data_IF_284605139156
#
_entry.id   IF_284605139156
#
_cell.length_a   1.000
_cell.length_b   1.000
_cell.length_c   1.000
_cell.angle_alpha   90.00
_cell.angle_beta   90.00
_cell.angle_gamma   90.00
#
_symmetry.space_group_name_H-M   'P 1'
#
loop_
_entity.id
_entity.type
_entity.pdbx_description
1 polymer ?
#
# COMPACT_ATOMS: atom_id res chain seq x y z
N UNK A 1 17.50 -2.90 40.28
CA UNK A 1 17.42 -3.59 39.33
C UNK A 1 18.21 -2.92 38.12
N UNK A 2 19.88 -3.12 37.82
CA UNK A 2 20.16 -2.41 37.26
C UNK A 2 20.60 -2.67 35.68
N UNK A 3 19.22 -3.20 35.18
CA UNK A 3 19.18 -3.92 33.97
C UNK A 3 18.19 -3.45 33.26
N UNK A 4 18.15 -2.54 32.02
CA UNK A 4 17.23 -2.55 31.03
C UNK A 4 16.67 -3.53 30.20
N UNK A 5 15.37 -4.07 30.35
CA UNK A 5 15.42 -4.87 29.59
C UNK A 5 14.31 -4.53 27.96
N UNK A 6 15.07 -5.22 27.07
CA UNK A 6 14.67 -4.77 25.54
C UNK A 6 13.57 -6.33 25.30
N UNK A 7 12.48 -5.75 24.49
CA UNK A 7 11.78 -7.17 23.98
C UNK A 7 11.68 -6.60 22.60
N UNK A 8 11.85 -7.30 21.92
CA UNK A 8 11.59 -7.75 20.30
C UNK A 8 10.35 -8.92 19.99
N UNK A 9 9.26 -7.59 18.64
CA UNK A 9 8.42 -8.78 18.35
C UNK A 9 8.78 -8.65 16.99
N UNK A 10 8.85 -10.00 16.26
CA UNK A 10 8.60 -9.42 14.57
C UNK A 10 7.80 -10.45 14.35
N UNK A 11 7.18 -10.45 13.14
CA UNK A 11 6.18 -11.21 12.54
C UNK A 11 6.86 -11.99 11.28
N UNK A 12 8.20 -11.75 10.64
CA UNK A 12 8.88 -11.91 10.00
C UNK A 12 10.21 -12.30 10.59
N UNK A 13 9.88 -14.31 10.69
CA UNK A 13 11.10 -14.48 11.32
C UNK A 13 12.14 -15.65 10.74
N UNK A 14 12.83 -16.34 10.87
CA UNK A 14 13.72 -17.04 10.31
C UNK A 14 14.80 -17.73 11.74
N UNK A 15 15.48 -18.53 11.16
CA UNK A 15 16.84 -19.03 12.49
C UNK A 15 17.90 -18.28 12.35
N UNK A 16 18.23 -17.57 11.86
CA UNK A 16 19.48 -16.68 12.03
C UNK A 16 18.82 -15.41 13.39
N UNK A 17 20.21 -15.51 14.24
CA UNK A 17 20.03 -14.77 15.47
C UNK A 17 19.91 -13.22 14.76
N UNK A 18 19.37 -12.57 16.20
CA UNK A 18 18.94 -11.51 16.44
C UNK A 18 19.96 -10.80 17.33
N UNK A 19 20.40 -9.40 16.75
CA UNK A 19 21.28 -8.73 17.04
C UNK A 19 20.76 -7.39 17.96
N UNK A 20 21.36 -6.18 18.85
CA UNK A 20 21.08 -4.98 18.24
C UNK A 20 22.20 -4.63 18.37
N UNK A 21 22.61 -3.51 17.56
CA UNK A 21 23.68 -2.67 17.11
C UNK A 21 23.73 -1.38 17.26
N UNK A 22 24.23 -0.70 18.28
CA UNK A 22 24.26 0.23 18.47
C UNK A 22 25.64 1.22 19.01
N UNK A 23 25.52 2.14 19.24
CA UNK A 23 27.05 3.11 19.86
C UNK A 23 27.71 2.28 20.61
N UNK A 24 26.90 1.56 21.52
CA UNK A 24 28.14 0.69 22.16
C UNK A 24 28.46 -0.74 22.05
N UNK A 25 28.65 -0.98 21.10
CA UNK A 25 28.91 -1.85 20.46
C UNK A 25 29.62 -1.18 19.33
N UNK A 26 30.26 0.28 18.87
CA UNK A 26 31.03 0.73 17.87
C UNK A 26 30.19 -0.02 16.57
N UNK A 27 28.38 0.15 16.71
CA UNK A 27 27.54 0.00 15.31
C UNK A 27 28.11 -1.57 14.73
N UNK A 28 28.93 -2.78 15.63
CA UNK A 28 29.19 -3.53 15.41
C UNK A 28 27.60 -4.40 14.80
N UNK A 29 27.17 -5.42 13.68
CA UNK A 29 26.11 -5.32 13.59
C UNK A 29 25.72 -7.06 14.35
N UNK A 30 27.03 -7.70 14.50
CA UNK A 30 27.00 -9.05 15.21
C UNK A 30 27.67 -9.73 16.26
N UNK A 31 27.68 -8.30 16.94
CA UNK A 31 28.87 -8.49 18.09
C UNK A 31 27.78 -9.28 19.55
N UNK A 32 28.94 -10.91 19.91
CA UNK A 32 28.19 -11.59 20.34
C UNK A 32 27.73 -11.06 21.92
N UNK A 33 27.91 -9.83 22.47
CA UNK A 33 27.30 -9.92 23.74
C UNK A 33 26.15 -9.20 23.91
N UNK A 34 25.71 -8.57 22.70
CA UNK A 34 24.48 -8.39 22.10
C UNK A 34 23.72 -8.69 21.05
N UNK A 35 23.61 -10.15 21.37
CA UNK A 35 22.59 -10.89 20.80
C UNK A 35 21.69 -11.42 21.37
N UNK A 36 20.13 -11.39 21.06
CA UNK A 36 19.36 -11.36 21.60
C UNK A 36 19.20 -12.86 22.05
N UNK A 37 18.26 -13.74 23.15
CA UNK A 37 17.65 -14.41 23.68
C UNK A 37 16.46 -14.90 23.28
N UNK A 38 16.41 -15.59 21.95
CA UNK A 38 15.52 -15.81 21.57
C UNK A 38 14.00 -16.69 22.46
N UNK A 39 13.17 -16.59 22.53
CA UNK A 39 12.25 -17.18 23.73
C UNK A 39 11.18 -17.73 22.84
N UNK A 40 10.65 -17.55 21.91
CA UNK A 40 9.44 -18.13 21.04
C UNK A 40 9.91 -17.93 19.54
N UNK A 41 9.52 -18.79 18.55
CA UNK A 41 9.25 -17.85 17.13
C UNK A 41 8.70 -16.53 17.28
N UNK A 42 10.13 -15.38 16.38
CA UNK A 42 9.37 -14.11 16.58
C UNK A 42 9.58 -13.28 17.70
N UNK A 43 9.76 -14.04 19.28
CA UNK A 43 9.94 -13.14 20.03
C UNK A 43 11.55 -13.18 20.64
N UNK A 44 12.03 -12.37 20.73
CA UNK A 44 13.31 -12.16 21.05
C UNK A 44 13.55 -11.35 22.91
N UNK A 45 14.41 -11.33 23.75
CA UNK A 45 14.80 -10.39 24.75
C UNK A 45 16.47 -10.33 24.52
N UNK A 46 16.94 -8.97 25.31
CA UNK A 46 18.06 -8.77 25.90
C UNK A 46 17.54 -7.98 27.05
N UNK A 47 18.96 -8.23 28.13
CA UNK A 47 19.03 -7.21 28.94
C UNK A 47 20.33 -6.62 29.19
N UNK A 48 20.19 -5.13 29.04
CA UNK A 48 21.37 -4.05 28.24
C UNK A 48 21.77 -3.73 30.20
N UNK A 49 23.19 -3.86 30.38
CA UNK A 49 23.39 -3.06 32.08
C UNK A 49 23.19 -1.42 31.86
N UNK A 50 22.95 -0.58 32.96
CA UNK A 50 21.96 0.54 32.56
C UNK A 50 23.33 1.49 32.65
N UNK A 51 24.45 1.15 33.02
CA UNK A 51 25.78 1.71 32.41
C UNK A 51 25.81 2.24 31.24
N UNK A 52 25.30 1.55 30.45
CA UNK A 52 25.10 1.91 28.24
C UNK A 52 24.34 3.31 28.60
N UNK A 53 23.34 3.40 29.36
CA UNK A 53 22.56 5.25 29.05
C UNK A 53 23.21 6.37 30.30
N UNK A 54 24.67 5.99 30.49
CA UNK A 54 24.94 6.61 31.63
C UNK A 54 25.09 8.22 31.33
N UNK A 55 25.93 7.85 29.95
CA UNK A 55 26.23 9.29 29.64
C UNK A 55 25.43 9.89 28.56
N UNK A 56 24.58 9.41 27.24
CA UNK A 56 23.35 9.87 26.76
C UNK A 56 22.69 8.59 26.13
N UNK A 57 21.49 9.37 25.50
CA UNK A 57 20.41 8.29 25.27
C UNK A 57 20.98 7.24 24.35
N UNK A 58 20.23 5.73 24.56
CA UNK A 58 21.16 4.31 23.95
C UNK A 58 20.46 4.77 22.25
N UNK A 59 20.91 4.63 21.53
CA UNK A 59 21.13 4.98 20.07
C UNK A 59 21.31 3.05 19.50
N UNK A 60 20.51 2.97 18.58
CA UNK A 60 20.60 1.23 18.47
C UNK A 60 19.73 1.12 16.75
N UNK A 61 19.74 -0.30 16.48
CA UNK A 61 19.14 -0.82 15.54
C UNK A 61 19.14 -2.17 15.94
N UNK A 62 17.94 -3.36 15.05
CA UNK A 62 18.26 -4.44 15.59
C UNK A 62 18.64 -5.05 13.96
N UNK A 63 19.12 -6.39 13.91
CA UNK A 63 19.79 -6.89 12.77
C UNK A 63 20.04 -8.27 12.74
N UNK A 64 20.07 -9.25 12.00
CA UNK A 64 20.42 -10.75 11.49
C UNK A 64 21.53 -11.08 11.36
N UNK A 65 22.71 -10.16 11.71
CA UNK A 65 24.31 -10.64 11.96
C UNK A 65 25.07 -9.65 10.93
N UNK A 66 23.86 -8.48 9.94
CA UNK A 66 24.86 -8.07 8.96
C UNK A 66 23.92 -6.82 8.40
N UNK A 67 24.10 -5.61 8.28
CA UNK A 67 23.80 -4.40 7.71
C UNK A 67 22.37 -4.77 6.37
N UNK A 68 22.82 -5.69 5.82
CA UNK A 68 22.06 -6.24 4.60
C UNK A 68 20.76 -7.04 4.84
N UNK A 69 20.78 -7.07 6.64
CA UNK A 69 19.98 -7.75 6.99
C UNK A 69 18.84 -6.69 8.26
N UNK A 70 19.57 -5.95 8.42
CA UNK A 70 19.00 -4.44 8.89
C UNK A 70 17.25 -4.76 9.12
N UNK A 71 16.67 -4.30 10.46
CA UNK A 71 15.58 -3.98 10.50
C UNK A 71 14.88 -2.91 9.05
N UNK A 72 13.58 -2.70 9.05
CA UNK A 72 13.30 -2.30 7.98
C UNK A 72 12.04 -1.98 8.75
N UNK A 73 10.83 -1.03 7.98
CA UNK A 73 9.85 -0.27 8.32
C UNK A 73 8.30 -1.45 7.76
N UNK A 74 7.06 -0.98 7.80
CA UNK A 74 6.33 -2.03 7.03
C UNK A 74 6.30 -2.24 5.95
N UNK A 75 6.60 -0.70 5.44
CA UNK A 75 6.25 -0.54 3.96
C UNK A 75 8.13 -1.15 3.05
N UNK A 76 9.16 -2.07 3.69
CA UNK A 76 10.27 -2.62 3.65
C UNK A 76 11.11 -0.92 3.29
N UNK A 77 10.83 -0.04 4.02
CA UNK A 77 11.79 1.33 3.96
C UNK A 77 12.91 1.55 5.06
N UNK A 78 13.97 1.86 4.84
CA UNK A 78 14.93 2.05 5.93
C UNK A 78 14.35 2.92 6.55
N UNK A 79 14.63 2.37 8.34
CA UNK A 79 13.72 3.59 9.17
C UNK A 79 15.20 4.15 10.39
N UNK A 80 15.01 5.69 10.77
CA UNK A 80 15.88 6.00 11.32
C UNK A 80 16.77 5.15 12.97
N UNK A 81 17.84 5.37 13.58
CA UNK A 81 17.96 4.66 14.63
C UNK A 81 17.25 4.79 15.79
N UNK A 82 16.99 3.63 16.31
CA UNK A 82 16.07 3.86 17.39
C UNK A 82 16.40 4.45 18.63
N UNK A 83 15.74 5.14 19.52
CA UNK A 83 16.07 6.17 20.80
C UNK A 83 15.69 5.77 22.03
N UNK A 84 16.66 4.97 22.94
CA UNK A 84 15.94 4.78 24.38
C UNK A 84 16.47 5.50 25.41
N UNK A 85 15.34 6.20 26.06
CA UNK A 85 15.97 7.32 26.92
C UNK A 85 16.11 6.27 28.37
N UNK A 86 17.14 7.54 29.44
CA UNK A 86 18.07 6.80 30.66
C UNK A 86 16.39 6.04 31.56
N UNK A 87 15.47 6.66 31.42
CA UNK A 87 14.57 6.12 32.77
C UNK A 87 13.79 4.98 32.16
N UNK A 88 13.79 4.26 31.39
CA UNK A 88 12.53 3.23 30.72
C UNK A 88 14.13 2.02 31.54
N UNK A 89 12.97 0.88 32.30
CA UNK A 89 13.48 -0.29 32.49
C UNK A 89 13.14 -1.43 31.66
N UNK A 90 12.20 -1.54 31.34
CA UNK A 90 11.56 -2.10 30.04
C UNK A 90 11.44 -1.28 28.58
N UNK A 91 11.50 -2.32 27.45
CA UNK A 91 10.85 -1.30 25.73
C UNK A 91 10.51 -2.71 25.58
N UNK A 92 9.57 -2.26 24.65
CA UNK A 92 9.29 -3.23 23.41
C UNK A 92 9.28 -2.44 22.28
N UNK A 93 10.10 -3.58 21.40
CA UNK A 93 9.82 -3.19 20.08
C UNK A 93 9.65 -4.51 19.26
N UNK A 94 9.13 -3.88 18.18
CA UNK A 94 8.61 -4.18 16.62
C UNK A 94 9.48 -4.29 15.49
N UNK A 95 9.96 -5.15 15.39
CA UNK A 95 10.41 -5.24 13.83
C UNK A 95 9.23 -5.64 12.78
N UNK A 96 8.78 -5.26 11.90
CA UNK A 96 8.00 -5.69 10.97
C UNK A 96 8.31 -6.09 9.28
N UNK A 97 9.78 -6.08 9.40
CA UNK A 97 10.50 -6.59 8.15
C UNK A 97 11.99 -6.54 8.62
N UNK A 98 12.61 -7.10 7.39
CA UNK A 98 14.26 -7.26 7.51
C UNK A 98 14.01 -7.25 6.32
N UNK A 99 15.63 -6.52 6.02
CA UNK A 99 16.31 -6.66 4.83
C UNK A 99 16.56 -7.78 4.07
N UNK A 100 16.65 -8.07 2.84
CA UNK A 100 16.91 -9.35 2.51
C UNK A 100 18.03 -9.24 1.40
N UNK A 101 19.18 -9.94 2.09
CA UNK A 101 20.78 -9.61 1.40
C UNK A 101 21.21 -8.20 0.86
N UNK A 102 20.75 -7.42 1.48
CA UNK A 102 20.49 -5.93 1.09
C UNK A 102 19.51 -5.34 0.01
N UNK A 103 18.61 -6.24 0.03
CA UNK A 103 17.47 -5.94 -0.93
C UNK A 103 16.03 -5.60 0.03
N UNK A 104 15.16 -4.59 -0.12
CA UNK A 104 14.07 -4.71 0.78
C UNK A 104 12.79 -5.12 0.81
N UNK A 105 13.02 -6.49 0.20
CA UNK A 105 11.81 -7.69 -0.01
C UNK A 105 12.96 -8.89 -0.43
N UNK A 106 12.36 -9.88 -0.28
CA UNK A 106 12.80 -10.84 -0.52
C UNK A 106 12.06 -11.17 -2.18
N UNK A 107 12.93 -11.51 -3.21
CA UNK A 107 12.93 -11.80 -4.79
C UNK A 107 12.17 -13.00 -4.90
N UNK A 108 12.28 -14.17 -4.11
CA UNK A 108 11.35 -15.57 -3.87
C UNK A 108 9.74 -15.13 -4.18
N UNK A 109 9.41 -14.11 -3.35
CA UNK A 109 7.85 -13.42 -3.35
C UNK A 109 7.98 -12.44 -4.40
N UNK A 110 8.38 -12.19 -5.26
CA UNK A 110 8.09 -11.21 -6.19
C UNK A 110 6.43 -11.94 -7.41
N UNK A 111 5.62 -10.97 -7.64
CA UNK A 111 4.55 -11.61 -8.25
C UNK A 111 5.37 -11.96 -10.02
N UNK A 112 4.27 -12.47 -9.91
CA UNK A 112 4.45 -13.30 -11.51
C UNK A 112 3.89 -12.14 -12.49
N UNK A 113 4.44 -11.60 -13.27
CA UNK A 113 3.94 -10.60 -14.72
C UNK A 113 3.60 -11.06 -15.27
N UNK A 114 2.06 -11.03 -15.96
CA UNK A 114 1.66 -11.34 -17.22
C UNK A 114 0.96 -10.32 -17.79
N UNK A 115 1.59 -9.98 -19.10
CA UNK A 115 0.67 -9.50 -20.64
C UNK A 115 -0.61 -9.80 -20.58
N UNK A 116 -1.47 -9.15 -20.05
CA UNK A 116 -2.94 -9.79 -20.80
C UNK A 116 -3.25 -9.76 -22.24
N UNK A 117 -2.63 -7.63 -22.42
CA UNK A 117 -2.86 -7.40 -24.35
C UNK A 117 -1.85 -6.61 -24.02
N UNK A 118 -1.11 -6.00 -24.77
CA UNK A 118 -0.56 -4.58 -25.42
C UNK A 118 -1.67 -3.65 -25.71
N UNK A 119 -2.53 -4.21 -26.33
CA UNK A 119 -3.56 -3.11 -26.87
C UNK A 119 -5.14 -3.96 -26.79
N UNK A 120 -5.73 -4.17 -25.80
CA UNK A 120 -6.53 -4.61 -25.14
C UNK A 120 -7.95 -3.42 -25.52
N UNK A 121 -8.64 -3.85 -26.36
CA UNK A 121 -9.63 -3.34 -26.93
C UNK A 121 -10.74 -2.55 -25.82
N UNK A 122 -10.92 -1.12 -26.06
CA UNK A 122 -11.48 -0.20 -25.14
C UNK A 122 -13.12 -0.26 -26.22
N UNK A 123 -14.22 -0.68 -26.35
CA UNK A 123 -15.25 -0.36 -27.10
C UNK A 123 -16.07 0.65 -26.56
N UNK A 124 -16.10 1.35 -25.21
CA UNK A 124 -16.60 2.10 -24.34
C UNK A 124 -15.93 3.32 -24.89
N UNK A 125 -14.99 3.49 -25.38
CA UNK A 125 -13.92 4.86 -25.45
C UNK A 125 -13.30 4.66 -27.23
N UNK A 126 -13.53 3.58 -27.91
CA UNK A 126 -12.77 3.41 -29.29
C UNK A 126 -11.71 3.80 -29.36
N UNK A 127 -10.66 3.05 -27.94
CA UNK A 127 -9.06 2.73 -28.29
C UNK A 127 -8.58 1.49 -27.96
N UNK A 128 -7.27 1.55 -27.53
CA UNK A 128 -6.45 0.65 -26.89
C UNK A 128 -5.83 0.72 -25.68
N UNK A 129 -5.79 -0.01 -24.81
CA UNK A 129 -4.61 -0.31 -23.67
C UNK A 129 -3.88 -1.43 -23.15
N UNK A 130 -2.88 -0.93 -22.88
CA UNK A 130 -2.07 -2.42 -22.17
C UNK A 130 -2.51 -2.52 -20.86
N UNK A 131 -2.73 -4.28 -20.82
CA UNK A 131 -2.94 -4.45 -19.30
C UNK A 131 -2.37 -5.29 -19.25
N UNK A 132 -1.84 -5.57 -17.81
CA UNK A 132 -0.84 -6.15 -17.30
C UNK A 132 -1.84 -6.36 -15.57
N UNK A 133 -0.90 -8.25 -15.41
CA UNK A 133 -1.74 -8.61 -14.38
C UNK A 133 -0.30 -9.25 -13.10
N UNK A 134 -0.36 -9.22 -12.24
CA UNK A 134 0.47 -9.39 -11.64
C UNK A 134 0.06 -10.38 -10.28
N UNK A 135 0.12 -11.39 -10.89
CA UNK A 135 -0.22 -12.50 -9.46
C UNK A 135 0.80 -13.14 -8.76
N UNK A 136 0.39 -13.24 -7.68
CA UNK A 136 0.63 -13.93 -5.94
C UNK A 136 1.87 -15.17 -6.76
N UNK A 137 3.12 -14.57 -5.81
CA UNK A 137 4.06 -15.85 -6.34
C UNK A 137 3.87 -16.90 -5.90
N UNK A 138 2.69 -17.65 -5.30
CA UNK A 138 2.33 -18.91 -4.69
C UNK A 138 1.16 -19.58 -6.23
N UNK A 139 0.40 -18.33 -6.74
CA UNK A 139 -0.02 -18.84 -7.70
C UNK A 139 -0.20 -20.02 -8.50
N UNK A 140 0.64 -20.29 -9.36
CA UNK A 140 0.80 -21.84 -9.80
C UNK A 140 0.44 -22.96 -9.13
N UNK A 141 0.80 -22.46 -7.74
CA UNK A 141 1.55 -24.14 -6.93
C UNK A 141 0.20 -23.88 -6.01
N UNK A 142 -0.84 -23.07 -6.24
CA UNK A 142 -2.06 -23.04 -5.61
C UNK A 142 -3.38 -23.27 -5.98
N UNK A 143 -4.36 -24.00 -5.77
CA UNK A 143 -5.83 -23.58 -6.41
C UNK A 143 -6.44 -22.64 -5.94
N UNK A 144 -5.94 -21.56 -4.95
CA UNK A 144 -6.29 -20.75 -4.92
C UNK A 144 -7.05 -19.51 -5.43
N UNK A 145 -8.42 -19.37 -4.76
CA UNK A 145 -8.48 -17.94 -5.42
C UNK A 145 -8.87 -16.79 -4.79
N UNK A 146 -8.58 -15.28 -5.31
CA UNK A 146 -7.88 -14.39 -5.01
C UNK A 146 -8.83 -12.91 -5.22
N UNK A 147 -9.15 -12.06 -4.05
CA UNK A 147 -9.36 -10.94 -4.96
C UNK A 147 -8.89 -10.11 -5.54
N UNK A 148 -9.34 -9.14 -6.47
CA UNK A 148 -8.39 -8.15 -7.30
C UNK A 148 -8.59 -6.96 -7.17
N UNK A 149 -7.45 -6.02 -7.43
CA UNK A 149 -7.49 -4.93 -7.42
C UNK A 149 -7.04 -4.06 -8.68
N UNK A 150 -8.03 -3.40 -8.89
CA UNK A 150 -7.91 -2.93 -10.28
C UNK A 150 -7.33 -1.33 -10.21
N UNK A 151 -5.32 -0.95 -10.61
CA UNK A 151 -4.68 0.04 -10.26
C UNK A 151 -4.77 0.70 -12.11
N UNK A 152 -5.25 2.01 -11.72
CA UNK A 152 -4.50 3.08 -12.54
C UNK A 152 -3.58 3.25 -13.06
N UNK A 153 -3.20 3.84 -14.25
CA UNK A 153 -1.68 4.19 -14.42
C UNK A 153 -0.68 3.56 -14.36
N UNK A 154 -1.03 2.15 -15.11
CA UNK A 154 -0.15 0.67 -15.03
C UNK A 154 1.38 1.42 -15.66
N UNK A 155 1.71 2.43 -16.11
CA UNK A 155 3.41 2.76 -16.53
C UNK A 155 3.70 3.33 -14.89
N UNK A 156 3.08 3.48 -14.26
CA UNK A 156 3.96 4.70 -13.02
C UNK A 156 4.12 3.17 -12.17
N UNK A 157 3.35 1.83 -11.80
CA UNK A 157 3.08 1.28 -10.84
C UNK A 157 4.49 0.50 -10.51
N UNK A 158 5.60 -0.01 -11.71
CA UNK A 158 6.54 -1.10 -11.70
C UNK A 158 7.27 -0.57 -12.87
N UNK A 159 8.45 -1.87 -12.99
CA UNK A 159 9.43 -1.62 -13.62
C UNK A 159 10.09 -0.20 -13.90
N UNK A 160 10.38 0.02 -15.30
CA UNK A 160 11.05 1.46 -15.18
C UNK A 160 10.28 2.69 -14.68
N UNK A 161 9.09 2.22 -14.48
CA UNK A 161 8.07 3.42 -14.20
C UNK A 161 8.29 4.25 -15.31
N UNK A 162 7.65 6.00 -14.86
CA UNK A 162 7.70 6.82 -15.60
C UNK A 162 8.62 8.51 -15.29
N UNK A 163 8.22 9.02 -15.96
CA UNK A 163 9.15 10.44 -15.65
C UNK A 163 8.49 11.39 -14.48
N UNK A 164 7.65 10.76 -14.12
CA UNK A 164 6.98 11.44 -12.56
C UNK A 164 7.35 10.14 -11.23
N UNK A 165 7.80 9.01 -11.79
CA UNK A 165 8.75 8.25 -10.78
C UNK A 165 7.80 7.13 -11.05
N UNK A 166 8.20 5.67 -10.25
CA UNK A 166 7.74 4.54 -9.63
C UNK A 166 7.53 3.94 -8.33
N UNK A 167 5.79 3.37 -8.01
CA UNK A 167 5.66 2.89 -7.10
C UNK A 167 6.06 1.72 -6.71
N UNK A 168 7.02 0.87 -7.72
CA UNK A 168 7.44 -0.43 -7.04
C UNK A 168 6.23 -1.17 -6.84
N UNK A 169 5.03 -1.32 -7.06
CA UNK A 169 4.49 -2.33 -6.41
C UNK A 169 4.57 -3.90 -6.53
N UNK A 170 5.40 -4.18 -7.32
CA UNK A 170 5.96 -5.75 -7.39
C UNK A 170 6.97 -5.83 -6.35
N UNK A 171 7.82 -4.86 -5.79
CA UNK A 171 8.75 -4.83 -4.40
C UNK A 171 8.02 -4.77 -3.51
N UNK A 172 6.92 -4.29 -3.49
CA UNK A 172 5.82 -3.84 -2.10
C UNK A 172 4.95 -5.27 -1.61
N UNK A 173 4.89 -5.60 -3.37
CA UNK A 173 3.74 -6.98 -2.93
C UNK A 173 4.88 -7.95 -2.14
N UNK A 174 5.92 -8.00 -2.51
CA UNK A 174 6.68 -9.45 -2.26
C UNK A 174 7.37 -8.61 -0.44
N UNK A 175 7.02 -7.73 -0.19
CA UNK A 175 7.29 -7.28 1.21
C UNK A 175 5.99 -7.73 2.08
N UNK A 176 4.93 -7.38 1.69
CA UNK A 176 3.42 -7.95 2.16
C UNK A 176 3.78 -9.51 1.90
N UNK A 177 4.09 -10.35 0.57
CA UNK A 177 4.09 -11.71 1.20
C UNK A 177 5.27 -12.26 2.24
N UNK A 178 5.99 -11.73 2.65
CA UNK A 178 6.75 -11.61 3.71
C UNK A 178 5.86 -12.70 4.70
N UNK A 179 5.10 -11.22 5.30
CA UNK A 179 3.97 -11.21 6.44
C UNK A 179 2.65 -12.11 5.84
N UNK A 180 2.42 -12.90 4.63
CA UNK A 180 1.48 -13.56 4.49
C UNK A 180 0.32 -12.84 3.92
N UNK A 181 0.47 -12.09 3.62
CA UNK A 181 -0.43 -10.65 3.06
C UNK A 181 -0.23 -10.62 1.08
N UNK A 182 -0.15 -12.03 0.68
CA UNK A 182 0.32 -12.08 -0.59
C UNK A 182 -1.35 -12.58 -1.66
N UNK A 183 -2.17 -12.82 -0.82
CA UNK A 183 -3.20 -13.38 -1.77
C UNK A 183 -4.14 -12.50 -2.44
N UNK A 184 -3.68 -11.80 -3.36
CA UNK A 184 -4.58 -10.41 -4.17
C UNK A 184 -3.65 -10.46 -5.44
N UNK A 185 -4.43 -10.36 -6.22
CA UNK A 185 -4.23 -10.12 -7.87
C UNK A 185 -4.27 -8.59 -7.95
N UNK A 186 -3.44 -8.20 -8.70
CA UNK A 186 -3.13 -6.82 -9.21
C UNK A 186 -3.12 -6.27 -10.71
N UNK A 187 -4.49 -5.83 -11.26
CA UNK A 187 -4.88 -5.62 -12.79
C UNK A 187 -4.49 -3.88 -13.07
N UNK A 188 -3.19 -4.41 -13.47
CA UNK A 188 -2.61 -3.07 -14.03
C UNK A 188 -3.09 -2.27 -15.17
N UNK A 189 -3.58 -0.98 -15.27
CA UNK A 189 -4.35 -0.65 -16.67
C UNK A 189 -3.42 0.74 -16.83
N UNK A 190 -2.79 0.32 -17.73
CA UNK A 190 -1.99 1.71 -18.33
C UNK A 190 -3.13 3.06 -19.06
N UNK A 191 -2.50 4.32 -18.53
CA UNK A 191 -3.70 5.24 -18.92
C UNK A 191 -3.44 5.62 -20.54
N UNK A 192 -4.46 6.54 -20.89
CA UNK A 192 -4.99 6.80 -22.45
C UNK A 192 -3.53 7.90 -23.16
N UNK A 193 -2.49 8.30 -22.02
CA UNK A 193 -1.41 9.26 -22.73
C UNK A 193 -2.31 10.63 -22.43
N UNK A 194 -2.10 11.28 -23.76
CA UNK A 194 -2.79 12.14 -23.91
C UNK A 194 -4.67 12.31 -23.92
N UNK A 195 -4.90 11.24 -23.38
CA UNK A 195 -6.40 11.23 -23.44
C UNK A 195 -6.91 10.89 -21.52
N UNK A 196 -6.14 10.69 -21.24
CA UNK A 196 -5.62 10.28 -19.49
C UNK A 196 -6.55 10.93 -18.82
N UNK A 197 -6.19 12.72 -19.10
CA UNK A 197 -7.48 13.38 -18.37
C UNK A 197 -8.58 13.59 -18.50
N UNK A 198 -9.28 13.22 -19.60
CA UNK A 198 -10.67 13.10 -20.05
C UNK A 198 -11.34 11.46 -20.02
N UNK A 199 -10.47 10.70 -19.97
CA UNK A 199 -10.70 9.59 -19.36
C UNK A 199 -11.25 9.55 -17.60
N UNK A 200 -10.19 10.52 -16.98
CA UNK A 200 -10.23 9.93 -15.89
C UNK A 200 -11.71 11.36 -15.24
N UNK A 201 -11.97 12.49 -15.86
CA UNK A 201 -12.82 13.19 -15.08
C UNK A 201 -13.98 12.40 -15.47
N UNK A 202 -14.53 12.30 -14.50
CA UNK A 202 -16.38 11.97 -14.29
C UNK A 202 -17.35 12.58 -15.16
N UNK A 203 -16.87 14.58 -15.39
CA UNK A 203 -17.36 14.92 -16.13
C UNK A 203 -16.73 15.83 -16.48
N UNK A 204 -17.51 17.00 -17.85
CA UNK A 204 -17.12 17.71 -18.17
C UNK A 204 -16.51 18.74 -17.59
N UNK A 205 -15.33 19.43 -17.69
CA UNK A 205 -14.81 20.38 -16.90
C UNK A 205 -13.69 21.63 -18.08
N UNK A 206 -13.09 22.29 -17.37
CA UNK A 206 -11.86 23.56 -18.04
C UNK A 206 -11.20 22.67 -18.46
N UNK A 207 -10.80 21.39 -18.27
CA UNK A 207 -9.16 20.64 -18.47
C UNK A 207 -9.87 19.58 -19.81
N UNK A 208 -10.69 19.36 -19.49
CA UNK A 208 -11.25 18.39 -20.71
C UNK A 208 -13.09 17.75 -20.88
N UNK A 209 -13.31 17.22 -22.13
CA UNK A 209 -13.98 16.56 -21.59
C UNK A 209 -14.25 15.39 -21.28
N UNK A 210 -15.47 14.82 -20.37
CA UNK A 210 -15.51 14.16 -19.15
C UNK A 210 -15.80 12.65 -19.74
N UNK A 211 -14.90 11.56 -19.74
CA UNK A 211 -14.89 10.62 -20.72
C UNK A 211 -15.16 9.01 -19.05
N UNK A 212 -15.33 9.33 -17.97
CA UNK A 212 -15.01 8.86 -16.74
C UNK A 212 -15.56 7.41 -16.97
N UNK A 213 -17.32 8.10 -17.28
CA UNK A 213 -18.28 6.96 -17.30
C UNK A 213 -17.67 5.51 -18.06
N UNK A 214 -17.73 5.93 -19.06
CA UNK A 214 -17.14 5.01 -20.26
C UNK A 214 -15.88 4.37 -19.88
N UNK A 215 -14.87 4.98 -19.39
CA UNK A 215 -13.61 4.21 -19.10
C UNK A 215 -14.26 3.38 -17.86
N UNK A 216 -14.75 3.44 -17.03
CA UNK A 216 -15.24 2.91 -15.69
C UNK A 216 -16.57 1.30 -16.24
N UNK A 217 -17.29 1.80 -17.20
CA UNK A 217 -18.01 1.04 -17.95
C UNK A 217 -17.14 -0.13 -18.71
N UNK A 218 -16.35 0.06 -19.28
CA UNK A 218 -15.21 -0.72 -19.52
C UNK A 218 -14.86 -2.07 -18.99
N UNK A 219 -14.26 -0.89 -17.62
CA UNK A 219 -13.75 -1.75 -16.67
C UNK A 219 -14.60 -2.61 -15.85
N UNK A 220 -15.71 -2.10 -15.40
CA UNK A 220 -16.80 -2.95 -15.05
C UNK A 220 -17.45 -4.29 -15.94
N UNK A 221 -17.44 -3.93 -16.93
CA UNK A 221 -18.20 -4.68 -18.15
C UNK A 221 -17.38 -5.15 -19.15
N UNK A 222 -16.16 -5.09 -19.38
CA UNK A 222 -15.73 -5.43 -20.30
C UNK A 222 -14.49 -6.31 -19.79
N UNK A 223 -13.57 -5.58 -18.98
CA UNK A 223 -12.07 -6.11 -18.25
C UNK A 223 -12.63 -7.13 -17.37
N UNK A 224 -13.07 -6.94 -16.34
CA UNK A 224 -13.45 -7.51 -15.21
C UNK A 224 -13.99 -9.13 -15.78
N UNK A 225 -14.93 -8.79 -16.81
CA UNK A 225 -15.71 -10.25 -17.04
C UNK A 225 -14.43 -11.12 -17.70
N UNK A 226 -13.64 -10.44 -18.48
CA UNK A 226 -12.85 -10.59 -18.84
C UNK A 226 -11.16 -11.79 -17.68
N UNK A 227 -10.73 -10.74 -16.82
CA UNK A 227 -9.91 -11.16 -15.49
C UNK A 227 -10.54 -12.70 -14.92
N UNK A 228 -12.06 -12.40 -14.54
CA UNK A 228 -12.70 -13.43 -13.82
C UNK A 228 -12.89 -14.47 -14.65
N UNK A 229 -12.95 -14.97 -15.67
CA UNK A 229 -13.02 -15.95 -16.84
C UNK A 229 -11.80 -16.41 -17.07
N UNK A 230 -10.39 -15.82 -16.70
CA UNK A 230 -8.95 -15.87 -17.39
C UNK A 230 -8.55 -16.57 -16.30
N UNK A 231 -8.50 -15.81 -14.69
CA UNK A 231 -7.90 -15.63 -13.44
C UNK A 231 -8.64 -16.33 -12.64
N UNK A 232 -7.98 -16.95 -11.54
CA UNK A 232 -8.76 -17.65 -10.40
C UNK A 232 -8.81 -16.44 -9.36
N UNK A 233 -9.64 -15.37 -9.60
CA UNK A 233 -10.43 -14.74 -9.05
C UNK A 233 -11.55 -15.14 -7.87
N UNK A 234 -12.03 -14.22 -7.07
CA UNK A 234 -12.94 -13.93 -5.98
C UNK A 234 -13.62 -12.79 -7.18
N UNK A 235 -14.75 -13.11 -7.50
CA UNK A 235 -15.49 -12.22 -8.58
C UNK A 235 -16.29 -10.97 -7.63
N UNK A 236 -16.91 -11.27 -6.12
CA UNK A 236 -17.83 -10.81 -5.40
C UNK A 236 -16.78 -9.16 -5.42
N UNK A 237 -18.03 -8.42 -5.15
CA UNK A 237 -18.05 -7.04 -5.01
C UNK A 237 -16.85 -6.49 -3.90
N UNK A 238 -16.94 -7.36 -2.43
CA UNK A 238 -15.81 -7.32 -1.17
C UNK A 238 -14.78 -7.66 -1.41
N UNK A 239 -14.50 -8.38 -2.10
CA UNK A 239 -13.08 -8.93 -2.99
C UNK A 239 -12.67 -8.06 -4.35
N UNK A 240 -13.49 -7.18 -4.93
CA UNK A 240 -13.14 -6.25 -6.12
C UNK A 240 -12.68 -5.13 -5.96
N UNK A 241 -11.53 -4.35 -5.87
CA UNK A 241 -10.85 -3.41 -5.92
C UNK A 241 -10.55 -2.26 -6.78
N UNK A 242 -10.63 -1.17 -6.70
CA UNK A 242 -9.93 0.03 -8.06
C UNK A 242 -9.18 0.91 -7.17
N UNK A 243 -8.42 1.54 -7.91
CA UNK A 243 -7.41 2.62 -7.27
C UNK A 243 -6.51 2.93 -8.07
N UNK A 244 -5.58 4.07 -7.56
CA UNK A 244 -5.36 5.11 -8.40
C UNK A 244 -4.63 6.36 -7.53
N UNK A 245 -3.81 7.09 -7.70
CA UNK A 245 -3.53 8.20 -7.62
C UNK A 245 -3.70 9.65 -8.24
N UNK A 246 -4.19 10.48 -7.63
CA UNK A 246 -4.56 12.12 -8.40
C UNK A 246 -5.42 12.21 -9.33
N UNK A 247 -5.55 11.60 -10.10
CA UNK A 247 -6.67 11.30 -11.42
C UNK A 247 -7.20 9.95 -11.45
N UNK A 248 -6.44 9.41 -11.16
CA UNK A 248 -6.26 7.92 -10.82
C UNK A 248 -7.39 7.52 -9.56
N UNK A 249 -6.78 8.51 -8.79
CA UNK A 249 -7.55 8.63 -7.17
C UNK A 249 -9.23 8.94 -7.48
N UNK A 250 -9.21 10.27 -8.13
CA UNK A 250 -10.61 10.84 -8.77
C UNK A 250 -11.50 9.63 -9.13
N UNK A 251 -10.88 9.30 -10.34
CA UNK A 251 -11.75 8.12 -10.96
C UNK A 251 -12.11 7.13 -9.89
N UNK A 252 -11.48 6.46 -9.47
CA UNK A 252 -11.67 5.27 -8.22
C UNK A 252 -12.65 5.82 -7.57
N UNK A 253 -12.84 6.84 -6.88
CA UNK A 253 -13.83 7.45 -5.90
C UNK A 253 -14.84 7.47 -7.07
N UNK A 254 -15.04 7.66 -8.67
CA UNK A 254 -16.21 7.96 -9.08
C UNK A 254 -16.24 6.49 -9.28
N UNK A 255 -15.36 5.53 -9.94
CA UNK A 255 -16.01 3.90 -9.48
C UNK A 255 -17.15 3.17 -8.47
N UNK A 256 -16.71 3.71 -7.29
CA UNK A 256 -17.51 3.48 -6.45
C UNK A 256 -18.73 3.95 -6.37
N UNK A 257 -19.08 5.40 -6.38
CA UNK A 257 -20.16 5.59 -7.00
C UNK A 257 -20.60 5.46 -8.20
N UNK A 258 -20.24 5.15 -8.91
CA UNK A 258 -20.90 4.79 -10.28
C UNK A 258 -21.01 2.99 -10.36
N UNK A 259 -20.48 2.14 -10.02
CA UNK A 259 -20.68 1.06 -10.02
C UNK A 259 -20.15 0.42 -8.64
N UNK A 260 -21.66 0.91 -7.80
CA UNK A 260 -21.24 0.02 -6.15
C UNK A 260 -21.52 -1.55 -6.20
N UNK A 261 -22.07 -1.58 -7.15
CA UNK A 261 -22.18 -3.18 -7.05
C UNK A 261 -21.27 -4.15 -7.57
N UNK A 262 -20.48 -3.40 -8.08
CA UNK A 262 -19.36 -3.74 -8.83
C UNK A 262 -17.89 -3.89 -7.90
N UNK A 263 -17.62 -2.53 -7.41
CA UNK A 263 -16.45 -2.30 -6.83
C UNK A 263 -16.90 -2.09 -4.91
N UNK A 264 -15.97 -2.93 -4.59
CA UNK A 264 -16.26 -3.11 -2.89
C UNK A 264 -15.54 -2.28 -1.97
N UNK A 265 -14.06 -2.06 -2.35
CA UNK A 265 -12.44 -1.85 -2.04
C UNK A 265 -12.07 -1.13 -2.93
N UNK A 266 -12.04 0.46 -2.34
CA UNK A 266 -11.37 1.73 -2.88
C UNK A 266 -9.84 2.12 -2.05
N UNK A 267 -8.95 1.89 -3.12
CA UNK A 267 -7.49 2.63 -2.79
C UNK A 267 -7.48 4.03 -3.66
N UNK A 268 -7.84 4.76 -2.79
CA UNK A 268 -7.25 6.31 -3.49
C UNK A 268 -6.75 7.02 -2.90
N UNK A 269 -5.72 7.27 -3.62
CA UNK A 269 -4.49 8.20 -2.85
C UNK A 269 -4.13 9.98 -3.55
N UNK A 270 -4.18 10.60 -2.95
CA UNK A 270 -3.88 12.04 -3.13
C UNK A 270 -5.36 12.97 -4.23
N UNK A 271 -6.39 12.41 -4.05
CA UNK A 271 -7.39 12.63 -4.94
C UNK A 271 -7.44 13.47 -5.52
N UNK A 272 -7.51 13.90 -6.95
CA UNK A 272 -7.85 14.86 -7.65
C UNK A 272 -9.32 15.85 -7.29
N UNK A 273 -10.23 16.11 -6.21
CA UNK A 273 -11.14 16.08 -5.97
C UNK A 273 -11.05 17.87 -6.41
N UNK A 274 -10.34 18.77 -6.57
CA UNK A 274 -10.52 20.22 -6.71
C UNK A 274 -10.84 20.27 -8.13
N UNK A 275 -10.84 19.46 -9.57
CA UNK A 275 -11.41 19.37 -10.78
C UNK A 275 -12.48 18.97 -10.84
N UNK A 276 -13.43 18.69 -10.25
CA UNK A 276 -15.02 18.55 -9.99
C UNK A 276 -15.62 18.64 -8.69
N UNK A 277 -16.07 19.61 -8.65
CA UNK A 277 -17.26 19.65 -7.28
C UNK A 277 -18.30 19.59 -7.41
N UNK A 278 -18.73 18.58 -8.27
CA UNK A 278 -20.12 18.19 -8.87
C UNK A 278 -19.89 16.67 -8.35
N UNK A 279 -18.80 15.91 -7.73
CA UNK A 279 -18.35 14.62 -7.25
C UNK A 279 -18.85 14.76 -5.29
N UNK A 280 -18.80 15.87 -4.83
CA UNK A 280 -19.40 16.24 -3.50
C UNK A 280 -20.58 16.17 -3.58
N UNK A 281 -21.57 16.56 -4.58
CA UNK A 281 -22.93 16.40 -5.03
C UNK A 281 -23.26 14.79 -4.57
N UNK A 282 -22.76 14.06 -5.11
CA UNK A 282 -22.68 12.41 -5.90
C UNK A 282 -22.44 11.34 -4.61
N UNK A 283 -21.26 11.86 -4.12
CA UNK A 283 -21.21 11.65 -2.66
C UNK A 283 -22.00 11.99 -1.59
N UNK A 284 -22.70 13.31 -1.35
CA UNK A 284 -23.97 13.10 -0.37
C UNK A 284 -24.95 12.37 -0.65
N UNK A 285 -25.44 12.03 -2.26
CA UNK A 285 -26.85 11.50 -2.20
C UNK A 285 -26.31 9.64 -2.25
N UNK A 286 -24.84 9.21 -2.32
CA UNK A 286 -24.46 8.22 -2.49
C UNK A 286 -24.93 7.24 -1.46
N UNK A 287 -25.87 5.60 -1.57
CA UNK A 287 -25.59 4.95 -0.42
C UNK A 287 -24.90 3.53 -1.10
N UNK A 288 -23.99 3.03 -0.67
CA UNK A 288 -23.57 1.66 -0.43
C UNK A 288 -24.54 0.77 -0.88
N UNK A 289 -24.74 -0.36 -1.26
CA UNK A 289 -25.61 -1.45 -1.61
C UNK A 289 -25.73 -2.40 -0.39
N UNK A 290 -24.45 -2.55 0.17
CA UNK A 290 -23.57 -3.36 0.76
C UNK A 290 -22.08 -3.14 1.53
N UNK A 291 -21.09 -3.59 2.54
CA UNK A 291 -19.96 -3.29 2.93
C UNK A 291 -19.33 -2.92 1.78
N UNK A 292 -18.52 -1.31 2.11
CA UNK A 292 -17.64 -1.17 1.08
C UNK A 292 -16.75 -0.36 2.22
N UNK A 293 -15.26 -0.46 1.63
CA UNK A 293 -14.26 0.24 2.40
C UNK A 293 -13.29 1.01 1.50
N UNK A 294 -13.18 2.01 1.89
CA UNK A 294 -12.23 3.47 1.44
C UNK A 294 -11.13 3.39 1.93
N UNK A 295 -10.00 3.18 1.58
CA UNK A 295 -8.96 4.02 2.44
C UNK A 295 -8.26 5.38 1.12
N UNK A 296 -8.30 6.27 2.05
CA UNK A 296 -8.09 8.18 1.44
C UNK A 296 -6.82 8.01 2.04
N UNK A 297 -5.57 8.44 0.76
CA UNK A 297 -4.60 9.09 1.52
C UNK A 297 -4.46 10.05 1.18
N UNK A 298 -3.90 10.86 1.50
CA UNK A 298 -2.84 12.14 0.85
C UNK A 298 -1.52 13.29 2.25
N UNK A 299 -1.31 13.73 1.63
CA UNK A 299 0.03 14.96 2.37
C UNK A 299 -0.58 15.86 2.39
N UNK A 300 -0.17 16.41 3.30
CA UNK A 300 0.05 17.87 3.53
C UNK A 300 0.82 18.69 3.47
N UNK A 301 1.85 18.41 2.68
CA UNK A 301 2.64 19.08 1.89
C UNK A 301 2.58 19.66 0.70
N UNK A 302 1.41 18.72 0.24
CA UNK A 302 0.77 18.50 -1.30
C UNK A 302 0.25 20.21 -1.42
N UNK A 303 -0.59 20.45 -0.82
CA UNK A 303 -1.53 21.55 -0.89
C UNK A 303 -2.48 22.09 0.41
N UNK A 304 -2.38 23.33 0.84
CA UNK A 304 -3.50 23.42 1.89
C UNK A 304 -4.67 22.81 1.82
N UNK A 305 -4.83 22.20 0.41
CA UNK A 305 -6.52 21.87 0.39
C UNK A 305 -6.77 20.26 0.50
N UNK A 306 -5.60 19.73 0.34
CA UNK A 306 -5.56 18.15 0.12
C UNK A 306 -6.64 17.96 1.02
N UNK A 307 -5.83 17.57 2.34
CA UNK A 307 -6.69 16.97 3.34
C UNK A 307 -8.03 17.36 3.79
N UNK A 308 -8.24 18.97 3.88
CA UNK A 308 -9.67 19.31 4.01
C UNK A 308 -10.73 19.06 2.88
N UNK A 309 -10.35 18.44 1.44
CA UNK A 309 -11.35 18.12 0.43
C UNK A 309 -11.19 16.56 0.64
N UNK A 310 -10.52 15.88 1.18
CA UNK A 310 -10.39 14.41 1.78
C UNK A 310 -11.28 14.42 2.78
N UNK A 311 -10.96 15.28 3.90
CA UNK A 311 -12.23 15.02 5.07
C UNK A 311 -13.44 15.46 4.40
N UNK A 312 -13.43 16.49 3.88
CA UNK A 312 -15.08 16.51 3.18
C UNK A 312 -15.66 15.35 2.29
N UNK A 313 -14.77 14.96 1.82
CA UNK A 313 -15.55 13.63 0.76
C UNK A 313 -15.76 12.63 1.77
N UNK A 314 -14.77 12.54 2.85
CA UNK A 314 -15.26 10.97 3.75
C UNK A 314 -16.39 11.10 4.65
N UNK A 315 -16.64 12.75 5.11
CA UNK A 315 -18.15 13.03 5.70
C UNK A 315 -18.93 13.22 5.39
N UNK A 316 -19.21 13.58 3.56
CA UNK A 316 -20.36 12.93 2.74
C UNK A 316 -20.31 11.81 2.64
N UNK A 317 -19.75 11.42 1.79
CA UNK A 317 -20.30 9.61 2.25
C UNK A 317 -20.85 9.49 3.36
N UNK A 318 -19.94 9.52 4.58
CA UNK A 318 -20.77 9.20 5.70
C UNK A 318 -22.19 9.55 6.11
N UNK A 319 -22.60 10.60 5.07
CA UNK A 319 -23.88 11.01 5.83
C UNK A 319 -25.40 10.05 5.29
N UNK A 320 -24.95 9.46 4.76
CA UNK A 320 -26.24 8.11 4.66
C UNK A 320 -25.69 6.60 4.00
N UNK A 321 -24.47 6.64 5.03
CA UNK A 321 -24.08 5.41 5.25
C UNK A 321 -23.63 5.51 6.70
N UNK A 322 -23.80 4.27 7.60
CA UNK A 322 -23.49 3.75 8.86
C UNK A 322 -22.10 3.18 8.25
N UNK A 323 -21.34 2.89 9.78
CA UNK A 323 -19.99 3.03 9.53
C UNK A 323 -20.13 0.96 9.50
N UNK A 324 -21.05 0.39 9.28
CA UNK A 324 -21.26 -1.34 9.31
C UNK A 324 -21.26 -1.42 7.74
N UNK A 325 -21.98 -0.31 7.20
CA UNK A 325 -21.86 -0.66 5.19
C UNK A 325 -21.14 0.40 4.59
N UNK A 326 -20.27 1.47 5.38
CA UNK A 326 -19.47 1.89 4.82
C UNK A 326 -17.63 2.32 5.76
N UNK A 327 -16.89 1.64 5.76
CA UNK A 327 -15.47 2.10 6.39
C UNK A 327 -14.95 2.97 5.70
N UNK A 328 -14.41 3.78 5.71
CA UNK A 328 -13.33 4.72 5.42
C UNK A 328 -12.11 4.40 6.62
N UNK A 329 -10.87 4.88 5.81
CA UNK A 329 -9.54 4.69 6.70
C UNK A 329 -9.37 6.21 6.23
N UNK A 330 -8.80 7.50 6.68
CA UNK A 330 -8.13 8.36 6.28
C UNK A 330 -6.47 8.74 7.19
N UNK A 331 -5.71 8.25 6.00
CA UNK A 331 -4.71 8.36 6.51
C UNK A 331 -3.56 9.54 5.76
N UNK A 332 -3.37 10.60 7.02
CA UNK A 332 -2.46 11.69 6.86
C UNK A 332 -1.16 12.05 6.92
N UNK A 333 -0.46 12.07 6.08
CA UNK A 333 1.33 11.98 6.32
C UNK A 333 1.87 13.34 5.94
N UNK A 334 1.46 13.78 7.37
CA UNK A 334 2.32 15.50 7.93
C UNK A 334 3.38 15.52 6.58
N UNK A 335 4.26 14.88 6.11
CA UNK A 335 5.42 15.10 5.21
C UNK A 335 5.23 14.98 3.88
N UNK A 336 4.20 14.52 4.00
CA UNK A 336 3.86 13.71 2.50
C UNK A 336 3.34 14.85 0.86
N UNK A 337 4.15 14.70 0.11
CA UNK A 337 4.00 15.65 -0.87
C UNK A 337 3.25 14.32 -1.94
N UNK A 338 3.23 14.84 -3.10
CA UNK A 338 2.11 14.62 -4.27
C UNK A 338 3.11 13.88 -5.47
N UNK A 339 3.80 12.76 -4.72
CA UNK A 339 4.51 11.79 -5.79
C UNK A 339 4.53 10.62 -5.73
N UNK A 340 4.84 10.02 -6.73
CA UNK A 340 5.42 8.44 -6.88
C UNK A 340 6.00 7.79 -5.60
N UNK A 341 6.89 8.32 -4.76
CA UNK A 341 7.90 7.54 -3.96
C UNK A 341 7.08 7.15 -2.73
N UNK A 342 5.96 8.65 -1.81
CA UNK A 342 5.13 8.62 -1.27
C UNK A 342 3.70 7.31 -1.13
N UNK A 343 2.95 7.22 -2.36
CA UNK A 343 2.26 6.54 -2.82
C UNK A 343 2.76 4.96 -2.66
N UNK A 344 4.37 5.04 -2.93
CA UNK A 344 4.40 3.42 -2.79
C UNK A 344 5.07 3.31 -1.58
N UNK A 345 5.61 4.14 -0.58
CA UNK A 345 5.32 3.57 0.92
C UNK A 345 4.25 3.40 1.23
N UNK A 346 2.78 3.68 0.92
CA UNK A 346 1.33 3.75 1.58
C UNK A 346 1.05 2.58 1.05
N UNK A 347 1.20 2.31 -0.40
CA UNK A 347 0.50 1.23 -0.57
C UNK A 347 0.40 -0.07 -0.13
N UNK A 348 1.56 -0.71 0.61
CA UNK A 348 1.55 -1.50 1.55
C UNK A 348 0.24 -1.99 2.72
N UNK A 349 0.20 -0.34 3.32
CA UNK A 349 -0.45 -0.41 4.34
C UNK A 349 -2.03 -0.23 3.57
N UNK A 350 -2.31 0.69 2.69
CA UNK A 350 -3.82 0.16 1.79
C UNK A 350 -4.11 -1.00 1.77
N UNK A 351 -3.13 -1.41 0.90
CA UNK A 351 -3.73 -3.38 0.74
C UNK A 351 -4.20 -4.14 1.77
N UNK A 352 -2.99 -3.97 2.54
CA UNK A 352 -3.59 -4.04 4.15
C UNK A 352 -4.84 -4.09 4.66
N UNK A 353 -5.29 -3.08 4.63
CA UNK A 353 -6.68 -2.62 5.55
C UNK A 353 -7.85 -2.93 4.51
N UNK A 354 -7.59 -2.86 3.00
CA UNK A 354 -8.71 -3.12 2.31
C UNK A 354 -9.05 -4.81 2.17
N UNK A 355 -7.52 -5.75 2.39
CA UNK A 355 -7.89 -6.94 1.83
C UNK A 355 -7.87 -8.16 2.88
N UNK A 356 -6.78 -7.76 4.10
CA UNK A 356 -6.46 -8.54 5.33
C UNK A 356 -7.05 -7.67 6.56
#
# INVERSE_FOLDING_TARGET
MNAIRLELTTPVYDDRPVFIAGHFCQWQPDAAPFQLQKTEPGRYFIELPTELMAEKPLEYKYTRGGWDSVELSTAGEGVPNRILQPESSTRQDVVPHWRWNGLPFNPDFLPKIEVVSNEFGIPQLDATRRVQVLLPYDYDTTESRYPVLYLNDGQNLFGEGSPFGNWNIDQKLAVLAHRHHHKIIVVSIDHGEDERIAEYLPYNTELAQGRGRAYLDFVAHTLKPYIDATYRTLPERTATGMGGSSMGGLISVYAGLLHPTVFGQLMVFSPALWTTPKVYADALRFQAPESMRVYLYGGEQESKYMVPTMERLQKLLLRRNGHETLEIELSVDPEGEHNESRWSREFPKAVEWLFF
#
